data_IF_771999527842
#
_entry.id   IF_771999527842
#
_cell.length_a   1.000
_cell.length_b   1.000
_cell.length_c   1.000
_cell.angle_alpha   90.00
_cell.angle_beta   90.00
_cell.angle_gamma   90.00
#
_symmetry.space_group_name_H-M   'P 1'
#
loop_
_entity.id
_entity.type
_entity.pdbx_description
1 polymer ?
#
# COMPACT_ATOMS: atom_id res chain seq x y z
N UNK A 1 -1.42 5.23 2.96
CA UNK A 1 -0.22 5.89 2.83
C UNK A 1 0.83 5.55 3.54
N UNK A 2 1.90 5.77 2.69
CA UNK A 2 3.34 5.76 3.12
C UNK A 2 3.85 7.47 4.37
N UNK A 3 3.07 7.97 3.96
CA UNK A 3 3.21 9.70 4.38
C UNK A 3 2.62 9.81 5.70
N UNK A 4 3.97 9.70 6.47
CA UNK A 4 3.55 9.56 8.04
C UNK A 4 2.40 10.62 8.83
N UNK A 5 2.53 11.58 8.01
CA UNK A 5 1.36 12.97 8.45
C UNK A 5 -0.12 12.54 8.16
N UNK A 6 -0.35 11.99 6.71
CA UNK A 6 -1.64 11.45 6.05
C UNK A 6 -2.03 9.98 6.65
N UNK A 7 -0.94 9.47 7.26
CA UNK A 7 -1.25 8.13 7.81
C UNK A 7 -1.91 8.38 9.42
N UNK A 8 -1.69 9.90 10.03
CA UNK A 8 -1.71 9.37 11.12
C UNK A 8 -3.00 10.70 11.19
N UNK A 9 -3.48 11.44 10.22
CA UNK A 9 -4.66 11.94 10.33
C UNK A 9 -5.90 11.25 9.87
N UNK A 10 -5.26 10.09 8.74
CA UNK A 10 -6.39 9.18 8.39
C UNK A 10 -6.73 7.95 9.34
N UNK A 11 -5.81 7.46 9.74
CA UNK A 11 -5.70 6.38 10.56
C UNK A 11 -5.96 6.51 11.99
N UNK A 12 -5.74 7.82 12.64
CA UNK A 12 -5.60 7.60 13.60
C UNK A 12 -4.89 6.62 15.05
N UNK A 13 -3.67 6.38 14.64
CA UNK A 13 -3.34 5.08 14.80
C UNK A 13 -3.19 5.09 16.82
N UNK A 14 -3.03 4.35 17.57
CA UNK A 14 -2.77 4.46 18.99
C UNK A 14 -1.98 3.08 19.21
N UNK A 15 -0.71 3.76 19.75
CA UNK A 15 -0.10 2.91 20.56
C UNK A 15 1.31 2.44 18.91
N UNK A 16 1.12 2.12 18.15
CA UNK A 16 1.72 2.18 16.69
C UNK A 16 2.12 3.48 15.70
N UNK A 17 2.99 3.15 14.80
CA UNK A 17 3.28 3.69 13.30
C UNK A 17 3.46 3.20 11.84
N UNK A 18 4.12 4.09 11.30
CA UNK A 18 4.05 3.25 9.97
C UNK A 18 5.41 2.37 10.02
N UNK A 19 6.64 2.57 11.14
CA UNK A 19 7.66 2.15 11.57
C UNK A 19 7.02 0.74 11.82
N UNK A 20 6.37 0.72 12.82
CA UNK A 20 5.65 -0.82 13.11
C UNK A 20 5.25 -1.74 11.71
N UNK A 21 4.44 -0.59 11.53
CA UNK A 21 3.57 -1.59 9.88
C UNK A 21 4.77 -2.05 8.97
N UNK A 22 5.75 -1.39 8.92
CA UNK A 22 6.87 -1.81 7.92
C UNK A 22 7.70 -2.82 8.58
N UNK A 23 7.61 -2.81 9.41
CA UNK A 23 8.27 -3.87 10.63
C UNK A 23 7.73 -5.08 10.64
N UNK A 24 6.37 -5.26 10.44
CA UNK A 24 5.18 -6.11 10.46
C UNK A 24 5.32 -7.26 9.20
N UNK A 25 5.55 -6.41 7.90
CA UNK A 25 5.87 -6.25 7.07
C UNK A 25 7.11 -7.60 6.43
N UNK A 26 8.07 -6.93 7.17
CA UNK A 26 9.23 -7.70 6.72
C UNK A 26 9.27 -8.99 7.57
N UNK A 27 9.08 -8.86 8.47
CA UNK A 27 8.64 -10.32 9.20
C UNK A 27 7.56 -11.48 8.73
N UNK A 28 7.12 -10.60 8.43
CA UNK A 28 6.07 -12.03 7.71
C UNK A 28 7.01 -12.09 5.96
N UNK A 29 7.46 -11.50 5.38
CA UNK A 29 8.09 -11.62 4.40
C UNK A 29 9.56 -12.38 4.68
N UNK A 30 10.21 -12.16 5.64
CA UNK A 30 11.47 -12.81 6.17
C UNK A 30 11.10 -14.46 6.58
N UNK A 31 9.77 -14.86 6.90
CA UNK A 31 9.20 -16.01 7.26
C UNK A 31 8.83 -16.63 6.31
N UNK A 32 8.80 -16.41 4.99
CA UNK A 32 7.93 -17.18 3.85
C UNK A 32 6.67 -16.56 3.47
N UNK A 33 6.04 -15.69 4.26
CA UNK A 33 4.38 -15.27 4.27
C UNK A 33 4.62 -14.65 3.01
N UNK A 34 2.76 -14.04 2.86
CA UNK A 34 2.46 -13.30 1.99
C UNK A 34 2.74 -11.85 2.51
N UNK A 35 2.50 -11.10 1.94
CA UNK A 35 2.10 -8.99 2.30
C UNK A 35 1.62 -8.60 1.47
N UNK A 36 0.40 -8.58 1.85
CA UNK A 36 -0.86 -8.36 1.02
C UNK A 36 -1.07 -6.77 1.47
N UNK A 37 -1.54 -5.56 0.57
CA UNK A 37 -1.38 -4.49 1.09
C UNK A 37 -2.97 -3.62 0.49
N UNK A 38 -2.98 -3.67 1.59
CA UNK A 38 -4.70 -2.86 0.91
C UNK A 38 -4.83 -1.00 0.57
N UNK A 39 -4.60 -0.66 -0.45
CA UNK A 39 -4.56 0.89 -0.52
C UNK A 39 -5.74 1.50 -0.99
N UNK A 40 -5.97 3.03 -0.33
CA UNK A 40 -7.45 3.24 -0.94
C UNK A 40 -6.67 4.15 -2.41
N UNK A 41 -7.64 4.11 -2.91
CA UNK A 41 -7.23 5.21 -4.27
C UNK A 41 -7.57 6.43 -4.26
N UNK A 42 -7.00 7.40 -3.60
CA UNK A 42 -7.18 8.74 -3.28
C UNK A 42 -6.69 9.75 -4.11
N UNK A 43 -7.53 10.32 -5.23
CA UNK A 43 -7.00 11.07 -5.67
C UNK A 43 -6.54 12.60 -5.08
N UNK A 44 -5.37 12.83 -5.74
CA UNK A 44 -4.60 13.69 -4.57
C UNK A 44 -3.73 13.47 -3.39
N UNK A 45 -3.90 12.48 -3.02
CA UNK A 45 -2.63 11.89 -2.14
C UNK A 45 -1.94 10.37 -2.81
N UNK A 46 -2.79 9.56 -3.20
CA UNK A 46 -2.34 8.07 -3.57
C UNK A 46 -1.64 8.66 -4.79
N UNK A 47 -1.85 9.24 -5.56
CA UNK A 47 -1.35 9.49 -6.96
C UNK A 47 -0.52 10.80 -7.27
N UNK A 48 -0.27 11.22 -5.93
CA UNK A 48 0.68 12.60 -6.41
C UNK A 48 2.08 11.49 -6.35
N UNK A 49 3.13 12.42 -7.04
CA UNK A 49 4.86 11.63 -6.85
C UNK A 49 5.24 11.82 -5.87
N UNK A 50 5.31 12.32 -4.77
CA UNK A 50 6.18 12.18 -3.36
C UNK A 50 5.44 10.47 -2.44
N UNK A 51 4.09 10.54 -2.63
CA UNK A 51 3.40 9.23 -2.21
C UNK A 51 3.75 8.21 -2.74
N UNK A 52 3.97 8.27 -3.94
CA UNK A 52 4.26 7.19 -5.60
C UNK A 52 5.47 6.39 -4.85
N UNK A 53 6.38 7.56 -4.38
CA UNK A 53 8.08 7.39 -4.52
C UNK A 53 7.85 6.32 -2.96
N UNK A 54 7.33 7.15 -1.89
CA UNK A 54 6.83 6.59 -0.79
C UNK A 54 6.42 5.37 -0.40
N UNK A 55 5.37 4.62 -1.35
CA UNK A 55 4.67 3.58 -1.51
C UNK A 55 5.47 2.40 -2.09
N UNK A 56 6.34 2.90 -3.34
CA UNK A 56 7.11 1.75 -4.02
C UNK A 56 7.90 1.64 -3.13
N UNK A 57 9.00 2.90 -2.33
CA UNK A 57 9.61 2.06 -1.71
C UNK A 57 9.58 1.06 -0.63
N UNK A 58 8.01 1.60 0.68
CA UNK A 58 7.66 0.60 0.98
C UNK A 58 7.76 -0.32 1.12
N UNK A 59 6.64 -0.81 0.02
CA UNK A 59 6.54 -2.15 -0.72
C UNK A 59 7.72 -2.99 -1.17
N UNK A 60 8.81 -2.05 -2.02
CA UNK A 60 9.99 -3.05 -1.96
C UNK A 60 10.75 -3.84 -0.25
N UNK A 61 10.87 -2.73 0.48
CA UNK A 61 11.16 -2.64 1.75
C UNK A 61 10.12 -3.84 2.61
N UNK A 62 9.36 -3.78 2.63
CA UNK A 62 8.21 -4.81 3.16
C UNK A 62 8.20 -5.98 2.31
N UNK A 63 8.95 -6.41 1.19
CA UNK A 63 8.46 -7.43 0.57
C UNK A 63 7.04 -7.68 -0.13
N UNK A 64 6.19 -6.60 -0.36
CA UNK A 64 4.59 -6.70 -0.45
C UNK A 64 4.59 -7.69 -2.03
N UNK A 65 3.38 -8.71 -1.92
CA UNK A 65 3.49 -9.26 -3.39
C UNK A 65 2.39 -9.16 -3.94
N UNK A 66 1.40 -8.83 -3.19
CA UNK A 66 -0.34 -7.91 -3.61
C UNK A 66 -0.63 -6.65 -3.18
N UNK A 67 -1.02 -5.85 -4.29
CA UNK A 67 -1.53 -4.68 -3.67
C UNK A 67 -2.83 -4.32 -4.10
N UNK A 68 -4.33 -4.96 -3.14
CA UNK A 68 -5.13 -4.45 -3.53
C UNK A 68 -5.62 -3.41 -3.02
N UNK A 69 -5.79 -2.43 -4.23
CA UNK A 69 -6.55 -1.12 -4.61
C UNK A 69 -8.02 -1.02 -4.46
N UNK A 70 -8.29 0.40 -3.61
CA UNK A 70 -10.00 0.12 -2.67
C UNK A 70 -10.28 1.24 -3.00
N UNK A 71 -11.74 1.54 -3.54
CA UNK A 71 -11.91 2.77 -3.60
C UNK A 71 -12.52 3.31 -2.46
N UNK A 72 -12.35 4.46 -2.54
CA UNK A 72 -12.98 5.66 -1.43
C UNK A 72 -14.07 5.39 -1.03
N UNK A 73 -14.63 5.46 0.27
CA UNK A 73 -15.96 5.43 0.80
C UNK A 73 -16.54 6.23 1.72
N UNK A 74 -16.28 7.44 1.21
CA UNK A 74 -16.28 8.45 2.08
C UNK A 74 -16.44 9.72 1.01
N UNK A 75 -16.79 11.09 1.41
CA UNK A 75 -17.17 12.15 0.31
C UNK A 75 -15.51 12.39 0.38
N UNK A 76 -15.23 12.53 -0.92
CA UNK A 76 -13.60 12.74 -1.22
C UNK A 76 -13.37 14.22 -0.75
N UNK A 77 -14.44 15.29 -1.11
CA UNK A 77 -13.96 16.82 -0.64
C UNK A 77 -13.84 16.93 0.54
N UNK A 78 -14.87 16.33 1.21
CA UNK A 78 -14.97 16.50 3.00
C UNK A 78 -13.44 16.03 3.43
N UNK A 79 -12.96 14.92 2.56
CA UNK A 79 -11.83 14.54 3.82
C UNK A 79 -10.42 14.82 3.31
N UNK A 80 -10.30 15.57 2.30
CA UNK A 80 -9.57 16.10 1.54
C UNK A 80 -9.29 17.49 2.24
N UNK A 81 -10.60 18.09 2.96
CA UNK A 81 -10.53 19.31 3.76
C UNK A 81 -9.42 19.51 5.67
N UNK A 82 -9.51 18.03 5.64
CA UNK A 82 -9.17 17.23 6.63
C UNK A 82 -7.61 16.87 6.88
N UNK A 83 -7.29 16.73 5.73
CA UNK A 83 -5.54 16.29 5.30
C UNK A 83 -5.24 17.14 4.83
N UNK A 84 -3.75 17.07 4.80
CA UNK A 84 -2.62 18.10 4.29
C UNK A 84 -2.71 17.94 2.37
N UNK A 85 -2.29 18.89 2.02
CA UNK A 85 -2.42 19.02 0.48
C UNK A 85 -1.16 18.92 -0.22
N UNK A 86 -1.05 18.08 -0.87
CA UNK A 86 0.28 17.02 -1.40
C UNK A 86 0.55 17.93 -2.67
N UNK A 87 -0.39 18.60 -3.40
CA UNK A 87 0.31 18.91 -4.66
C UNK A 87 -0.64 17.94 -5.70
N UNK A 88 0.12 18.42 -7.33
CA UNK A 88 -1.34 17.72 -7.94
C UNK A 88 -0.94 16.43 -8.46
N UNK A 89 -1.93 15.16 -8.59
CA UNK A 89 -1.97 13.56 -8.77
C UNK A 89 -1.92 13.57 -10.21
N UNK A 90 -0.92 12.86 -10.56
CA UNK A 90 -0.55 12.43 -11.67
C UNK A 90 -2.07 11.49 -12.59
N UNK A 91 -2.60 10.62 -11.50
CA UNK A 91 -3.54 9.88 -12.06
C UNK A 91 -3.28 8.63 -11.82
N UNK A 92 -3.82 7.61 -11.29
CA UNK A 92 -4.07 6.11 -10.99
C UNK A 92 -3.49 5.53 -12.23
N UNK A 93 -3.87 5.82 -13.61
CA UNK A 93 -2.77 4.90 -14.47
C UNK A 93 -1.65 5.05 -14.31
N UNK A 94 -1.23 5.92 -14.34
CA UNK A 94 0.28 6.11 -14.32
C UNK A 94 0.91 5.70 -12.80
N UNK A 95 0.82 5.93 -11.74
CA UNK A 95 0.40 5.18 -10.76
C UNK A 95 0.65 3.66 -10.86
N UNK A 96 0.04 3.17 -11.79
CA UNK A 96 0.07 1.61 -11.49
C UNK A 96 1.63 1.26 -12.61
N UNK A 97 1.06 2.15 -13.45
CA UNK A 97 2.29 1.84 -14.53
C UNK A 97 3.54 1.70 -14.13
N UNK A 98 4.15 2.95 -13.40
CA UNK A 98 5.47 3.20 -12.77
C UNK A 98 5.39 2.04 -12.04
N UNK A 99 4.92 1.69 -11.04
CA UNK A 99 5.01 0.88 -9.79
C UNK A 99 4.86 -0.75 -10.31
N UNK A 100 4.39 -1.00 -11.63
CA UNK A 100 4.88 -2.36 -12.35
C UNK A 100 6.10 -2.20 -13.20
N UNK A 101 6.19 -1.19 -13.42
CA UNK A 101 7.89 -1.00 -13.88
C UNK A 101 8.58 -1.21 -13.07
N UNK A 102 8.81 -0.70 -12.17
CA UNK A 102 9.60 -0.37 -10.84
C UNK A 102 9.49 -1.78 -10.09
N UNK A 103 8.33 -2.50 -10.02
CA UNK A 103 8.28 -3.62 -8.68
C UNK A 103 6.97 -4.89 -9.53
N UNK A 104 7.94 -5.32 -11.09
CA UNK A 104 7.58 -6.20 -11.28
C UNK A 104 6.67 -7.83 -11.19
N UNK A 105 7.74 -8.10 -9.74
CA UNK A 105 6.63 -8.99 -8.81
C UNK A 105 5.92 -8.81 -7.84
N UNK A 106 5.25 -7.69 -8.14
CA UNK A 106 3.66 -7.55 -7.44
C UNK A 106 2.42 -7.48 -7.91
N UNK A 107 1.49 -8.03 -7.95
CA UNK A 107 0.09 -8.33 -8.26
C UNK A 107 -0.27 -7.48 -7.87
N UNK A 108 -0.88 -6.27 -8.89
CA UNK A 108 -2.40 -5.46 -8.36
C UNK A 108 -3.42 -6.07 -8.95
N UNK A 109 -4.45 -5.72 -7.95
CA UNK A 109 -6.06 -6.17 -8.03
C UNK A 109 -6.48 -6.24 -6.88
N UNK A 110 -8.44 -6.71 -6.71
CA UNK A 110 -8.97 -6.94 -5.83
C UNK A 110 -9.30 -8.21 -5.76
N UNK A 111 -8.57 -9.19 -6.17
CA UNK A 111 -8.97 -10.45 -5.80
C UNK A 111 -7.66 -11.24 -4.59
N UNK A 112 -8.46 -11.80 -3.64
CA UNK A 112 -7.64 -12.90 -2.76
C UNK A 112 -7.05 -13.86 -3.43
N UNK A 113 -5.56 -13.82 -3.33
CA UNK A 113 -4.61 -14.58 -3.36
C UNK A 113 -4.83 -16.18 -2.81
N UNK A 114 -5.31 -17.03 -3.31
CA UNK A 114 -5.15 -18.49 -2.86
C UNK A 114 -3.96 -18.78 -2.11
N UNK A 115 -3.85 -19.28 -0.57
CA UNK A 115 -2.60 -19.81 0.09
C UNK A 115 -2.21 -20.99 -0.68
N UNK A 116 -0.70 -21.49 -0.65
CA UNK A 116 -0.33 -22.66 -1.43
C UNK A 116 -0.48 -23.55 -0.47
N UNK A 117 -1.21 -24.43 -1.05
CA UNK A 117 -1.40 -25.71 -0.69
C UNK A 117 -0.04 -26.22 -0.03
N UNK A 118 -0.04 -26.99 1.46
CA UNK A 118 1.15 -27.23 2.23
C UNK A 118 1.84 -28.03 0.70
N UNK A 119 2.69 -28.13 1.63
CA UNK A 119 3.55 -29.28 0.50
C UNK A 119 3.02 -30.47 1.14
N UNK A 120 2.67 -31.59 -0.04
CA UNK A 120 3.06 -32.91 0.21
C UNK A 120 4.00 -33.22 1.38
N UNK A 121 3.00 -34.21 2.39
CA UNK A 121 4.21 -34.60 3.59
C UNK A 121 5.08 -35.97 2.75
N UNK A 122 5.83 -36.32 1.87
CA UNK A 122 6.38 -37.51 1.52
C UNK A 122 6.74 -38.31 3.02
N UNK A 123 5.86 -39.08 3.16
CA UNK A 123 5.75 -40.49 4.24
C UNK A 123 6.44 -41.41 3.80
#
# INVERSE_FOLDING_TARGET
SFNDEIFRAYYRPVGYGLDEVRRCGRLMADAGGQVCLNLLTFPGITDVPSELERTTAACSEMGVNQIQWRSLNVDHDWLLEELPELGPGVGMSRVLAEMSARLPGIEHGNFTRPWPAPAAVSG
#
